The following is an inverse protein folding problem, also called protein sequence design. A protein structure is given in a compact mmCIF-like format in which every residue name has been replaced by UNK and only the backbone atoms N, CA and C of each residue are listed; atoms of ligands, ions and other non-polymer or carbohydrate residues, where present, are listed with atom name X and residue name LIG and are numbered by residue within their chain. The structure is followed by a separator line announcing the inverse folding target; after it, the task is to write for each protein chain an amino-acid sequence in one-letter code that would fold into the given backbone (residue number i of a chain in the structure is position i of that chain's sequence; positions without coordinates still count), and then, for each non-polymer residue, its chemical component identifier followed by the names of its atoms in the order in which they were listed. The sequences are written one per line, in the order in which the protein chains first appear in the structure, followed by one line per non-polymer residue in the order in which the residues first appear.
data_IF_941285721525
#
_entry.id   IF_941285721525
#
_cell.length_a   1.000
_cell.length_b   1.000
_cell.length_c   1.000
_cell.angle_alpha   90.00
_cell.angle_beta   90.00
_cell.angle_gamma   90.00
#
_symmetry.space_group_name_H-M   'P 1'
#
loop_
_entity.id
_entity.type
_entity.pdbx_description
1 polymer ?
#
# COMPACT_ATOMS: atom_id res chain seq x y z
N UNK A 1 -2.46 4.19 -13.02
CA UNK A 1 -1.63 2.83 -13.29
C UNK A 1 -1.45 1.77 -12.06
N UNK A 2 -1.38 0.41 -12.06
CA UNK A 2 -1.12 -0.44 -11.23
C UNK A 2 -0.62 -1.33 -10.96
N UNK A 3 0.25 -1.21 -10.16
CA UNK A 3 1.47 -2.00 -10.53
C UNK A 3 1.78 -2.94 -9.30
N UNK A 4 2.08 -4.24 -9.07
CA UNK A 4 2.48 -5.18 -8.14
C UNK A 4 3.61 -5.55 -8.69
N UNK A 5 4.33 -6.05 -7.29
CA UNK A 5 5.54 -5.91 -7.23
C UNK A 5 5.88 -7.56 -6.49
N UNK A 6 6.32 -8.85 -7.00
CA UNK A 6 5.66 -10.07 -7.16
C UNK A 6 7.43 -10.75 -6.70
N UNK A 7 7.31 -11.69 -5.91
CA UNK A 7 9.20 -12.49 -5.78
C UNK A 7 9.16 -13.45 -5.01
N UNK A 8 9.85 -14.21 -4.55
CA UNK A 8 10.51 -14.93 -3.36
C UNK A 8 10.77 -14.12 -2.69
N UNK A 9 10.68 -14.73 -1.02
CA UNK A 9 11.19 -13.98 0.12
C UNK A 9 12.72 -13.87 0.27
N UNK A 10 13.12 -12.53 0.24
CA UNK A 10 14.90 -12.09 0.47
C UNK A 10 14.69 -12.01 -1.10
N UNK A 11 13.92 -11.94 -2.06
CA UNK A 11 14.52 -11.61 -3.29
C UNK A 11 14.60 -10.25 -3.57
N UNK A 12 14.62 -8.95 -2.53
CA UNK A 12 15.03 -7.77 -2.80
C UNK A 12 13.92 -6.67 -2.62
N UNK A 13 12.54 -7.21 -2.59
CA UNK A 13 11.23 -6.38 -2.73
C UNK A 13 11.20 -5.23 -1.65
N UNK A 14 11.78 -5.54 -0.94
CA UNK A 14 12.07 -4.17 0.67
C UNK A 14 12.64 -3.50 0.13
N UNK A 15 13.65 -4.15 -0.22
CA UNK A 15 15.04 -3.11 -0.73
C UNK A 15 14.36 -2.39 -1.53
N UNK A 16 13.88 -2.51 -2.81
CA UNK A 16 13.26 -1.83 -3.93
C UNK A 16 12.57 -0.72 -3.14
N UNK A 17 11.67 -1.15 -2.42
CA UNK A 17 11.03 -0.44 -1.81
C UNK A 17 11.08 0.43 -1.05
N UNK A 18 11.79 0.29 -0.09
CA UNK A 18 12.69 1.40 0.56
C UNK A 18 13.51 2.82 0.19
N UNK A 19 14.06 2.00 -1.49
CA UNK A 19 14.43 2.57 -1.88
C UNK A 19 13.28 3.87 -3.03
N UNK A 20 12.15 3.44 -3.22
CA UNK A 20 11.27 4.15 -4.10
C UNK A 20 10.47 5.31 -3.17
N UNK A 21 11.01 4.61 -1.71
CA UNK A 21 10.35 5.59 -0.96
C UNK A 21 11.82 6.72 -0.13
N UNK A 22 12.51 6.90 -0.93
CA UNK A 22 13.53 7.73 -0.80
C UNK A 22 14.56 7.01 0.69
N UNK A 23 14.32 6.07 0.98
CA UNK A 23 14.97 5.77 2.61
C UNK A 23 16.25 4.70 2.40
N UNK A 24 16.55 4.35 1.13
CA UNK A 24 17.76 4.10 0.40
C UNK A 24 18.27 4.43 -1.11
N UNK A 25 19.52 4.52 -0.90
CA UNK A 25 20.18 5.55 -1.66
C UNK A 25 20.39 4.06 -2.70
N UNK A 26 19.55 4.03 -4.66
CA UNK A 26 20.66 3.34 -4.97
C UNK A 26 22.48 3.30 -5.40
N UNK A 27 22.58 1.97 -5.41
CA UNK A 27 24.35 1.46 -5.61
C UNK A 27 24.71 2.03 -6.84
N UNK A 28 23.43 2.24 -8.11
CA UNK A 28 24.11 2.76 -9.17
C UNK A 28 22.52 3.30 -10.00
N UNK A 29 22.65 4.15 -10.84
CA UNK A 29 21.61 4.72 -11.52
C UNK A 29 20.93 5.75 -10.31
N UNK A 30 19.93 6.35 -10.72
CA UNK A 30 18.62 6.94 -10.52
C UNK A 30 17.21 6.51 -9.89
N UNK A 31 16.76 6.75 -9.31
CA UNK A 31 15.48 6.54 -9.38
C UNK A 31 14.25 8.03 -8.96
N UNK A 32 13.38 8.48 -10.09
CA UNK A 32 12.91 9.89 -10.10
C UNK A 32 11.48 9.29 -10.11
N UNK A 33 11.05 9.66 -8.83
CA UNK A 33 9.71 9.91 -7.97
C UNK A 33 9.14 11.11 -7.87
N UNK A 34 8.45 12.01 -8.50
CA UNK A 34 8.01 13.24 -8.23
C UNK A 34 6.72 13.29 -7.27
N UNK A 35 5.88 12.08 -7.09
CA UNK A 35 5.26 11.93 -5.72
C UNK A 35 5.89 12.07 -4.70
N UNK A 36 7.22 11.36 -4.39
CA UNK A 36 7.55 11.06 -3.92
C UNK A 36 8.42 12.69 -2.92
N UNK A 37 9.14 13.25 -3.95
CA UNK A 37 9.25 14.75 -3.53
C UNK A 37 8.46 15.32 -3.36
N UNK A 38 7.27 15.88 -3.70
CA UNK A 38 6.46 16.89 -3.25
C UNK A 38 5.48 16.48 -2.17
N UNK A 39 5.66 15.00 -1.63
CA UNK A 39 5.30 14.78 -0.57
C UNK A 39 3.89 14.25 -0.73
N UNK A 40 3.54 13.72 -2.34
CA UNK A 40 2.15 13.55 -2.71
C UNK A 40 1.99 11.95 -2.56
N UNK A 41 3.08 11.28 -1.80
CA UNK A 41 3.14 9.76 -1.47
C UNK A 41 2.48 8.99 -0.96
N UNK A 42 1.41 8.33 -0.39
CA UNK A 42 0.85 7.91 0.62
C UNK A 42 1.79 6.14 0.25
N UNK A 43 2.45 5.88 1.94
CA UNK A 43 2.75 4.28 2.46
C UNK A 43 2.15 3.91 3.36
N UNK A 44 1.53 2.63 2.97
CA UNK A 44 1.07 1.50 4.15
C UNK A 44 2.10 0.57 4.14
N UNK A 45 2.78 0.69 5.77
CA UNK A 45 4.04 -0.64 5.33
C UNK A 45 3.24 -1.77 5.83
N UNK A 46 4.00 -2.26 5.87
CA UNK A 46 3.61 -4.66 6.37
C UNK A 46 3.42 -4.11 8.14
N UNK A 47 2.05 -4.47 8.46
CA UNK A 47 1.65 -4.88 9.84
C UNK A 47 2.08 -5.49 10.73
N UNK A 48 3.24 -4.43 12.04
CA UNK A 48 4.03 -5.45 13.00
C UNK A 48 2.93 -5.60 14.32
N UNK A 49 3.05 -6.98 14.79
CA UNK A 49 2.83 -6.68 16.04
C UNK A 49 2.36 -5.88 17.09
N UNK A 50 3.99 -5.15 17.53
CA UNK A 50 4.05 -3.75 18.10
C UNK A 50 2.89 -2.46 17.57
N UNK A 51 2.59 -2.15 16.18
CA UNK A 51 1.99 -1.03 16.14
C UNK A 51 0.34 -1.37 16.42
N UNK A 52 0.03 -2.56 16.07
CA UNK A 52 -0.90 -3.39 16.71
C UNK A 52 -1.92 -2.71 17.76
N UNK A 53 -0.95 -2.63 18.95
CA UNK A 53 -1.20 -2.35 20.36
C UNK A 53 -0.63 -0.79 20.46
N UNK A 54 -1.34 0.17 20.02
CA UNK A 54 -0.77 1.68 19.75
C UNK A 54 -2.10 2.12 20.60
N UNK A 55 -1.81 3.11 21.63
CA UNK A 55 -2.95 3.53 22.13
C UNK A 55 -3.54 4.92 21.65
N UNK A 56 -3.79 4.61 20.81
CA UNK A 56 -4.66 6.28 19.91
C UNK A 56 -5.96 6.21 19.43
N UNK A 57 -6.62 7.15 19.57
CA UNK A 57 -7.57 7.02 18.59
C UNK A 57 -7.23 6.87 17.50
N UNK A 58 -8.32 6.62 16.53
CA UNK A 58 -8.55 6.11 15.05
C UNK A 58 -8.18 7.66 14.15
N UNK A 59 -8.83 8.57 14.80
CA UNK A 59 -9.24 9.99 14.53
C UNK A 59 -7.39 10.24 14.60
N UNK A 60 -6.55 10.57 16.05
CA UNK A 60 -5.22 10.22 15.47
C UNK A 60 -4.54 9.87 15.02
N UNK A 61 -4.72 8.37 14.71
CA UNK A 61 -3.88 7.79 13.81
C UNK A 61 -3.64 7.95 11.93
N UNK A 62 -5.37 8.39 11.90
CA UNK A 62 -5.12 8.65 10.46
C UNK A 62 -4.60 10.33 10.36
N UNK A 63 -5.07 11.39 10.94
CA UNK A 63 -4.49 12.45 11.08
C UNK A 63 -3.01 12.54 11.01
N UNK A 64 -2.19 11.56 11.74
CA UNK A 64 -0.99 11.27 11.28
C UNK A 64 -0.25 11.04 10.36
N UNK A 65 -1.25 10.67 9.08
CA UNK A 65 -0.92 10.97 7.75
C UNK A 65 -0.27 12.27 7.17
N UNK A 66 -0.85 13.39 7.62
CA UNK A 66 -0.51 14.96 7.58
C UNK A 66 1.21 15.24 7.67
N UNK A 67 1.38 14.25 8.93
CA UNK A 67 2.56 15.13 9.91
C UNK A 67 4.25 15.41 8.47
N UNK A 68 4.08 14.79 7.23
CA UNK A 68 4.59 15.51 6.19
C UNK A 68 5.16 16.57 5.67
N UNK A 69 3.87 17.66 6.29
CA UNK A 69 3.72 18.75 5.97
C UNK A 69 3.84 19.55 7.19
N UNK A 70 4.86 20.29 7.05
CA UNK A 70 6.07 21.67 7.75
C UNK A 70 5.89 21.24 9.28
N UNK A 71 6.19 21.30 9.73
CA UNK A 71 6.13 21.47 11.48
C UNK A 71 5.32 22.46 12.03
N UNK A 72 3.88 21.73 11.89
CA UNK A 72 2.73 22.66 12.92
C UNK A 72 2.30 21.33 14.16
N UNK A 73 2.12 22.19 15.09
CA UNK A 73 1.53 22.13 16.32
C UNK A 73 -0.22 21.26 16.57
N UNK A 74 -0.72 22.26 15.56
CA UNK A 74 -2.27 21.54 15.14
C UNK A 74 -2.75 20.91 13.85
N UNK A 75 -3.61 20.62 13.78
CA UNK A 75 -3.87 19.99 12.15
C UNK A 75 -5.20 21.04 12.01
N UNK A 76 -5.26 21.66 10.52
CA UNK A 76 -5.83 22.81 10.40
C UNK A 76 -7.78 22.14 9.68
N UNK A 77 -9.05 22.72 10.11
CA UNK A 77 -10.30 22.13 9.25
C UNK A 77 -10.34 21.28 8.29
N UNK A 78 -9.70 21.57 7.08
CA UNK A 78 -9.40 20.65 6.21
C UNK A 78 -8.78 19.45 6.40
N UNK A 79 -7.67 19.41 7.13
CA UNK A 79 -6.85 18.17 7.53
C UNK A 79 -7.98 17.22 8.46
N UNK A 80 -8.44 17.96 9.19
CA UNK A 80 -9.37 16.68 10.10
C UNK A 80 -10.87 16.30 9.48
N UNK A 81 -11.21 17.21 8.15
CA UNK A 81 -12.48 16.96 7.40
C UNK A 81 -11.94 15.96 6.51
N UNK A 82 -10.35 16.11 5.54
CA UNK A 82 -10.43 14.96 4.66
C UNK A 82 -9.86 13.74 5.70
N UNK A 83 -9.25 13.84 6.70
CA UNK A 83 -9.24 12.37 7.35
C UNK A 83 -10.44 12.11 7.84
N UNK A 84 -11.36 12.51 7.85
CA UNK A 84 -13.02 12.09 8.55
C UNK A 84 -13.71 11.08 6.76
N UNK A 85 -13.07 12.25 5.84
CA UNK A 85 -13.32 11.48 4.42
C UNK A 85 -13.26 10.46 4.18
N UNK A 86 -11.71 10.24 4.11
CA UNK A 86 -10.54 9.19 3.94
C UNK A 86 -11.49 7.80 5.19
N UNK A 87 -11.66 8.27 6.31
CA UNK A 87 -12.30 7.04 7.44
C UNK A 87 -13.85 6.79 6.25
N UNK A 88 -14.62 7.65 6.09
CA UNK A 88 -15.59 7.16 5.44
C UNK A 88 -15.74 6.19 4.31
N UNK A 89 -14.75 6.53 3.16
CA UNK A 89 -14.27 5.97 2.10
C UNK A 89 -14.32 4.60 2.40
N UNK A 90 -13.07 4.17 3.34
CA UNK A 90 -13.34 3.33 4.14
C UNK A 90 -14.05 2.71 5.04
N UNK A 91 -15.33 2.63 4.98
CA UNK A 91 -16.17 2.26 5.73
C UNK A 91 -15.72 2.08 7.41
N UNK A 92 -15.27 2.86 7.86
CA UNK A 92 -14.36 2.57 9.13
C UNK A 92 -14.80 4.64 9.93
N UNK A 93 -15.57 5.02 9.39
CA UNK A 93 -16.36 6.46 9.81
C UNK A 93 -16.43 6.69 11.33
N UNK A 94 -17.52 5.46 11.42
CA UNK A 94 -18.03 5.13 13.17
C UNK A 94 -17.12 4.53 14.12
N UNK A 95 -15.82 4.01 13.69
CA UNK A 95 -14.83 4.39 14.45
C UNK A 95 -13.67 4.98 15.03
N UNK A 96 -14.20 6.58 14.40
CA UNK A 96 -13.48 7.96 14.04
C UNK A 96 -12.62 7.85 15.91
N UNK A 97 -13.47 7.57 17.22
CA UNK A 97 -13.51 8.00 18.71
C UNK A 97 -13.05 6.95 19.35
N UNK A 98 -12.82 5.42 18.57
CA UNK A 98 -12.51 4.52 19.17
C UNK A 98 -11.09 4.68 19.37
N UNK A 99 -10.41 3.77 20.39
CA UNK A 99 -9.07 3.22 20.66
C UNK A 99 -8.58 2.39 19.27
N UNK A 100 -7.45 2.59 18.75
CA UNK A 100 -7.47 1.74 17.47
C UNK A 100 -6.76 0.31 17.48
N UNK A 101 -6.39 0.14 19.26
CA UNK A 101 -5.58 -1.25 19.40
C UNK A 101 -7.08 -2.04 19.49
N UNK A 102 -8.78 -1.62 19.98
CA UNK A 102 -9.62 -2.10 20.36
C UNK A 102 -10.16 -3.18 18.37
N UNK A 103 -9.43 -2.47 17.92
CA UNK A 103 -10.23 -2.80 16.35
C UNK A 103 -9.81 -4.21 16.20
N UNK A 104 -10.87 -4.89 15.40
CA UNK A 104 -10.22 -6.39 14.42
C UNK A 104 -9.04 -5.60 13.47
N UNK A 105 -8.38 -6.85 13.30
CA UNK A 105 -7.54 -6.47 11.62
C UNK A 105 -7.55 -6.33 10.95
N UNK A 106 -8.81 -6.20 9.91
CA UNK A 106 -9.75 -5.85 9.24
C UNK A 106 -9.82 -3.87 9.12
N UNK A 107 -10.25 -3.72 10.49
CA UNK A 107 -10.65 -2.46 10.41
C UNK A 107 -9.63 -1.45 10.99
N UNK A 108 -8.10 -2.13 11.32
CA UNK A 108 -6.90 -1.67 11.71
C UNK A 108 -6.16 -1.16 10.43
N UNK A 109 -6.54 -2.24 9.25
CA UNK A 109 -6.05 -2.22 8.06
C UNK A 109 -6.40 -0.97 7.02
N UNK A 110 -7.97 -1.02 7.31
CA UNK A 110 -8.79 0.31 6.62
C UNK A 110 -8.14 1.75 7.31
N UNK A 111 -7.97 1.62 8.55
CA UNK A 111 -7.35 3.01 9.32
C UNK A 111 -6.48 2.91 8.81
N UNK A 112 -5.09 2.33 9.19
CA UNK A 112 -4.17 2.36 8.05
C UNK A 112 -3.96 3.36 7.07
N UNK A 113 -4.71 2.59 5.68
CA UNK A 113 -4.91 2.51 4.60
C UNK A 113 -5.28 4.55 4.49
N UNK A 114 -6.81 4.65 5.20
CA UNK A 114 -6.86 5.59 5.67
C UNK A 114 -5.70 7.05 5.99
N UNK A 115 -4.96 6.74 6.85
CA UNK A 115 -3.74 7.69 7.14
C UNK A 115 -2.78 7.31 6.21
N UNK A 116 -2.57 6.35 4.98
CA UNK A 116 -1.71 6.35 3.95
C UNK A 116 -2.30 7.44 3.11
N UNK A 117 -3.79 7.46 2.64
CA UNK A 117 -4.92 8.24 1.91
C UNK A 117 -4.14 9.83 2.00
N UNK A 118 -4.43 10.31 3.52
CA UNK A 118 -3.95 11.64 4.04
C UNK A 118 -2.66 12.30 3.21
N UNK A 119 -1.55 11.39 2.95
CA UNK A 119 -0.27 11.72 2.96
C UNK A 119 -0.34 11.58 0.96
N UNK A 120 -1.40 10.55 0.54
CA UNK A 120 -1.42 10.27 -0.77
C UNK A 120 -2.58 11.23 -1.67
N UNK A 121 -1.76 11.71 -2.82
CA UNK A 121 -2.57 12.61 -3.97
C UNK A 121 -2.52 11.95 -5.08
N UNK A 122 -1.33 11.56 -5.37
CA UNK A 122 -1.07 10.75 -7.31
C UNK A 122 -0.61 9.30 -6.89
N UNK A 123 0.81 8.65 -5.37
CA UNK A 123 0.94 7.69 -5.42
C UNK A 123 0.65 7.03 -4.29
N UNK A 124 -0.12 5.98 -4.10
CA UNK A 124 0.06 4.60 -2.69
C UNK A 124 0.56 3.88 -3.04
N UNK A 125 1.93 3.49 -2.51
CA UNK A 125 2.31 2.24 -1.74
C UNK A 125 2.08 1.33 -0.80
N UNK A 126 2.06 0.14 -1.30
CA UNK A 126 1.59 -0.75 -0.32
C UNK A 126 2.20 -2.08 0.06
N UNK A 127 2.48 -1.80 1.51
CA UNK A 127 3.83 -3.29 1.34
C UNK A 127 3.07 -4.44 2.53
N UNK A 128 2.59 -5.63 1.41
CA UNK A 128 1.86 -6.96 2.06
C UNK A 128 0.19 -6.35 2.50
N UNK A 129 -0.32 -5.60 1.97
CA UNK A 129 -1.22 -5.05 2.33
C UNK A 129 -2.80 -5.88 3.04
N UNK A 130 -2.64 -7.60 2.74
CA UNK A 130 -3.66 -7.94 2.74
C UNK A 130 -3.28 -9.28 3.84
N UNK A 131 -1.69 -9.10 4.12
CA UNK A 131 -1.49 -10.37 5.12
C UNK A 131 -2.14 -10.64 6.49
N UNK A 132 -2.35 -11.44 7.10
CA UNK A 132 -3.06 -11.85 7.80
C UNK A 132 -4.90 -11.11 8.23
N UNK A 133 -5.26 -10.79 7.41
CA UNK A 133 -6.65 -10.64 6.99
C UNK A 133 -7.74 -11.66 6.36
N UNK A 134 -8.74 -11.89 7.13
CA UNK A 134 -9.79 -13.08 6.20
C UNK A 134 -10.14 -12.57 5.12
N UNK A 135 -10.43 -13.30 4.57
CA UNK A 135 -11.18 -13.94 3.10
C UNK A 135 -11.71 -12.55 2.63
N UNK A 136 -12.62 -11.81 3.11
CA UNK A 136 -14.04 -10.92 3.52
C UNK A 136 -13.15 -9.86 3.38
N UNK A 137 -12.52 -9.69 4.69
CA UNK A 137 -11.68 -8.29 4.61
C UNK A 137 -10.63 -8.18 3.20
N UNK A 138 -9.92 -9.01 2.91
CA UNK A 138 -9.29 -9.23 1.64
C UNK A 138 -9.83 -8.98 0.42
N UNK A 139 -10.86 -9.56 0.03
CA UNK A 139 -11.47 -8.92 -1.00
C UNK A 139 -12.02 -7.17 -1.02
N UNK A 140 -12.41 -6.61 0.34
CA UNK A 140 -13.05 -5.07 0.55
C UNK A 140 -12.18 -4.52 -0.14
N UNK A 141 -10.90 -4.89 0.75
CA UNK A 141 -9.52 -4.10 0.26
C UNK A 141 -9.20 -4.03 -0.93
N UNK A 142 -9.54 -5.31 -1.57
CA UNK A 142 -9.10 -4.96 -3.41
C UNK A 142 -10.03 -4.36 -4.13
N UNK A 143 -11.23 -4.47 -3.46
CA UNK A 143 -12.29 -3.28 -4.12
C UNK A 143 -12.63 -2.24 -3.89
N UNK A 144 -11.50 -1.55 -2.65
CA UNK A 144 -10.95 -0.09 -2.50
C UNK A 144 -10.26 0.11 -3.37
N UNK A 145 -9.01 -0.62 -3.16
CA UNK A 145 -8.07 -0.08 -4.09
C UNK A 145 -8.47 -0.19 -5.55
N UNK A 146 -8.83 -0.90 -6.15
CA UNK A 146 -9.39 -0.98 -7.81
C UNK A 146 -10.47 0.66 -7.56
N UNK A 147 -10.91 0.76 -6.75
CA UNK A 147 -12.13 2.24 -6.64
C UNK A 147 -11.03 3.24 -6.65
N UNK A 148 -10.10 3.15 -5.99
CA UNK A 148 -9.20 4.46 -6.07
C UNK A 148 -8.26 4.69 -7.23
N UNK A 149 -7.68 2.98 -7.60
CA UNK A 149 -7.11 3.40 -9.39
C UNK A 149 -8.01 3.81 -10.08
N UNK A 150 -9.05 3.39 -10.48
CA UNK A 150 -10.03 3.23 -11.63
C UNK A 150 -10.94 4.60 -11.09
N UNK A 151 -11.45 5.12 -10.33
CA UNK A 151 -12.36 5.87 -10.34
C UNK A 151 -11.52 7.19 -9.72
N UNK A 152 -10.58 7.58 -8.63
CA UNK A 152 -9.87 8.21 -8.35
C UNK A 152 -8.67 8.63 -9.20
N UNK A 153 -8.18 7.84 -10.05
CA UNK A 153 -6.92 7.51 -10.99
C UNK A 153 -5.72 7.80 -10.10
N UNK A 154 -5.57 7.23 -8.55
CA UNK A 154 -4.56 7.52 -8.05
C UNK A 154 -3.55 6.21 -8.37
N UNK A 155 -2.45 6.11 -8.64
CA UNK A 155 -1.49 5.14 -8.82
C UNK A 155 -0.78 4.31 -7.72
N UNK A 156 -1.08 3.02 -7.73
CA UNK A 156 -0.73 2.24 -7.01
C UNK A 156 0.16 1.28 -7.07
N UNK A 157 1.44 1.09 -5.94
CA UNK A 157 2.58 0.22 -6.46
C UNK A 157 2.20 -0.97 -5.15
N UNK A 158 1.95 -2.17 -5.59
CA UNK A 158 1.86 -2.87 -4.32
C UNK A 158 3.20 -4.24 -3.85
N UNK A 159 3.59 -4.05 -3.38
CA UNK A 159 4.38 -5.42 -2.72
C UNK A 159 3.39 -6.57 -2.04
N UNK A 160 3.48 -7.76 -2.85
CA UNK A 160 2.33 -9.00 -2.33
C UNK A 160 3.20 -10.31 -2.67
N UNK A 161 3.03 -11.21 -2.08
CA UNK A 161 3.18 -12.66 -2.15
C UNK A 161 1.65 -13.66 -2.91
N UNK A 162 0.66 -12.81 -2.52
CA UNK A 162 -0.33 -13.43 -3.24
C UNK A 162 -0.35 -13.06 -5.28
N UNK A 163 0.39 -14.13 -5.69
CA UNK A 163 0.38 -13.69 -7.14
C UNK A 163 -1.07 -13.91 -7.41
N UNK A 164 -2.03 -14.80 -7.32
CA UNK A 164 -3.51 -15.11 -7.75
C UNK A 164 -3.59 -13.70 -7.75
N UNK A 165 -4.38 -13.03 -7.35
CA UNK A 165 -4.76 -11.24 -6.50
C UNK A 165 -4.01 -10.39 -7.60
N UNK A 166 -2.27 -10.65 -7.27
CA UNK A 166 -1.55 -9.89 -8.45
C UNK A 166 -2.18 -9.97 -9.32
N UNK A 167 -2.22 -11.07 -10.03
CA UNK A 167 -3.11 -11.33 -11.53
C UNK A 167 -3.87 -10.77 -12.13
N UNK A 168 -4.74 -10.62 -11.01
CA UNK A 168 -6.29 -9.99 -11.43
C UNK A 168 -6.58 -8.38 -10.73
N UNK A 169 -5.45 -7.74 -10.55
CA UNK A 169 -5.84 -6.49 -9.86
C UNK A 169 -5.08 -5.71 -10.60
N UNK A 170 -3.54 -5.87 -11.32
CA UNK A 170 -2.79 -5.37 -11.24
C UNK A 170 -2.97 -5.11 -13.16
N UNK A 171 -2.43 -4.08 -13.63
CA UNK A 171 -1.96 -3.79 -15.37
C UNK A 171 -0.74 -4.13 -15.44
N UNK A 172 0.36 -3.93 -14.97
CA UNK A 172 1.74 -4.16 -15.08
C UNK A 172 2.46 -5.35 -13.13
N UNK A 173 3.36 -6.40 -13.93
CA UNK A 173 3.81 -7.20 -13.19
C UNK A 173 5.51 -6.74 -12.77
N UNK A 174 6.02 -6.57 -11.74
CA UNK A 174 7.54 -6.46 -11.72
C UNK A 174 7.84 -7.72 -10.72
N UNK A 175 8.49 -8.86 -11.96
CA UNK A 175 8.89 -9.85 -10.62
C UNK A 175 10.18 -9.90 -10.67
N UNK A 176 11.04 -9.78 -8.90
CA UNK A 176 11.91 -9.45 -8.69
C UNK A 176 12.45 -10.90 -8.30
N UNK A 177 13.19 -11.55 -9.00
CA UNK A 177 14.06 -12.81 -8.43
C UNK A 177 15.70 -12.83 -8.75
N UNK A 178 16.35 -13.37 -8.01
CA UNK A 178 17.89 -13.62 -7.86
C UNK A 178 18.47 -13.83 -9.18
N UNK A 179 17.47 -14.16 -10.19
CA UNK A 179 18.06 -14.91 -11.67
C UNK A 179 17.66 -13.65 -12.22
N UNK A 180 17.50 -12.74 -12.01
CA UNK A 180 17.18 -11.13 -13.07
C UNK A 180 15.56 -10.80 -12.48
N UNK A 181 15.06 -9.53 -13.03
CA UNK A 181 13.99 -9.06 -13.42
C UNK A 181 13.31 -9.28 -14.26
N UNK A 182 11.96 -8.66 -14.10
CA UNK A 182 10.87 -9.02 -15.06
C UNK A 182 9.87 -7.77 -14.88
N UNK A 183 9.70 -7.18 -15.89
CA UNK A 183 8.30 -5.77 -15.88
C UNK A 183 7.85 -6.30 -17.07
N UNK A 184 6.60 -6.02 -17.14
CA UNK A 184 5.80 -6.28 -18.06
C UNK A 184 4.24 -5.90 -17.74
N UNK A 185 3.26 -6.11 -18.94
CA UNK A 185 1.83 -6.11 -18.49
C UNK A 185 1.93 -7.82 -17.77
N UNK A 186 0.81 -7.81 -17.45
CA UNK A 186 0.12 -9.27 -16.71
C UNK A 186 0.07 -10.86 -18.05
N UNK A 187 -0.18 -9.97 -18.90
CA UNK A 187 -0.29 -10.80 -19.90
C UNK A 187 1.00 -11.45 -20.58
N UNK A 188 2.04 -10.41 -20.85
CA UNK A 188 3.18 -10.94 -20.94
C UNK A 188 4.30 -11.50 -19.88
N UNK A 189 4.00 -11.26 -18.74
CA UNK A 189 4.36 -12.33 -17.29
C UNK A 189 3.79 -13.73 -17.22
N UNK A 190 2.59 -14.12 -17.48
CA UNK A 190 2.10 -15.30 -17.57
C UNK A 190 2.75 -16.10 -18.87
N UNK A 191 3.14 -15.13 -19.71
CA UNK A 191 4.03 -16.11 -21.28
C UNK A 191 4.99 -16.05 -20.75
N UNK A 192 6.00 -15.38 -19.77
CA UNK A 192 7.51 -15.46 -19.43
C UNK A 192 8.14 -16.35 -18.73
N UNK A 193 9.07 -16.76 -18.95
CA UNK A 193 9.78 -17.59 -18.06
C UNK A 193 9.80 -17.67 -16.53
N UNK A 194 9.41 -16.41 -16.52
CA UNK A 194 9.29 -16.00 -14.90
C UNK A 194 7.91 -16.57 -14.33
N UNK A 195 6.60 -16.10 -14.72
CA UNK A 195 5.12 -16.46 -14.58
C UNK A 195 5.33 -17.85 -15.15
N UNK A 196 5.88 -18.74 -15.79
CA UNK A 196 5.20 -20.17 -15.65
C UNK A 196 6.03 -20.78 -14.29
N UNK A 197 7.54 -20.55 -13.89
CA UNK A 197 7.29 -20.67 -12.22
C UNK A 197 6.75 -20.37 -11.43
N UNK A 198 5.87 -19.42 -11.43
CA UNK A 198 4.85 -19.17 -10.42
C UNK A 198 3.66 -19.34 -10.58
N UNK A 199 3.07 -19.98 -12.02
CA UNK A 199 1.89 -20.62 -12.47
C UNK A 199 2.18 -22.27 -12.68
N UNK A 200 3.01 -22.91 -12.56
CA UNK A 200 3.45 -23.95 -11.97
C UNK A 200 3.84 -24.55 -11.16
N UNK A 201 3.52 -24.35 -9.84
CA UNK A 201 3.16 -25.20 -8.85
C UNK A 201 1.78 -25.83 -8.56
N UNK A 202 0.66 -25.37 -9.74
CA UNK A 202 -0.48 -25.88 -9.42
C UNK A 202 -0.80 -26.57 -10.80
N UNK A 203 0.20 -28.03 -10.96
CA UNK A 203 -0.09 -28.97 -11.49
C UNK A 203 -0.16 -30.22 -10.95
#
# INVERSE_FOLDING_TARGET
DYLCIVGENGSGKSTLLRSLLGLLSPLAGKIDCPAQREGRLGYLPQQTPTQRDFPATVTEVVLSGFSNRRARFFYTAEEKSAALMNLGKLGVLELKDKCYRELSGGQQQRVLLARALCAANDLLILDEPVTGLDPASMQDLYKTLRYLNEREGMAIIMVTHDIENALREAKHILCVDRAGCFYGTVSEFLSSPAGKRFGGERA
#
